data_IF_841961352602
#
_entry.id   IF_841961352602
#
_cell.length_a   1.000
_cell.length_b   1.000
_cell.length_c   1.000
_cell.angle_alpha   90.00
_cell.angle_beta   90.00
_cell.angle_gamma   90.00
#
_symmetry.space_group_name_H-M   'P 1'
#
loop_
_entity.id
_entity.type
_entity.pdbx_description
1 polymer ?
#
# COMPACT_ATOMS: atom_id res chain seq x y z
N UNK A 1 22.16 36.62 6.46
CA UNK A 1 21.60 35.44 6.35
C UNK A 1 23.17 34.56 5.38
N UNK A 2 23.22 33.57 6.41
CA UNK A 2 24.45 32.24 6.43
C UNK A 2 23.65 31.28 5.46
N UNK A 3 24.36 31.46 3.98
CA UNK A 3 24.12 30.49 3.17
C UNK A 3 24.62 29.19 3.94
N UNK A 4 23.63 28.06 4.16
CA UNK A 4 23.63 26.64 4.65
C UNK A 4 24.13 25.99 3.58
N UNK A 5 25.32 25.80 4.13
CA UNK A 5 26.12 24.93 3.02
C UNK A 5 25.42 23.42 2.96
N UNK A 6 25.32 23.42 1.19
CA UNK A 6 24.67 21.86 1.13
C UNK A 6 25.52 20.72 1.15
N UNK A 7 25.30 20.25 2.74
CA UNK A 7 25.94 19.12 3.07
C UNK A 7 25.56 17.86 1.95
N UNK A 8 26.87 17.80 0.31
CA UNK A 8 27.12 17.00 -0.30
C UNK A 8 27.13 15.73 0.25
N UNK A 9 26.71 14.79 -0.44
CA UNK A 9 26.89 13.31 0.65
C UNK A 9 27.09 12.02 -0.62
N UNK A 10 28.15 11.74 -0.81
CA UNK A 10 28.77 10.50 -1.57
C UNK A 10 28.39 9.14 -1.03
N UNK A 11 28.23 9.11 -0.07
CA UNK A 11 28.11 7.59 0.48
C UNK A 11 27.37 8.42 1.83
N UNK A 12 26.97 6.85 1.92
CA UNK A 12 26.24 6.71 3.66
C UNK A 12 26.67 5.57 4.34
N UNK A 13 27.43 5.20 5.25
CA UNK A 13 27.78 3.74 6.29
C UNK A 13 26.62 3.89 6.50
N UNK A 14 25.91 2.38 6.87
CA UNK A 14 25.14 1.66 7.07
C UNK A 14 25.56 0.93 8.39
N UNK A 15 24.66 0.26 9.49
CA UNK A 15 24.65 -0.35 10.56
C UNK A 15 25.24 -1.70 10.27
N UNK A 16 24.57 -2.38 9.11
CA UNK A 16 24.55 -3.79 8.59
C UNK A 16 23.82 -3.63 7.50
N UNK A 17 23.67 -4.46 6.44
CA UNK A 17 22.97 -4.87 5.17
C UNK A 17 21.84 -4.95 5.71
N UNK A 18 21.28 -6.57 4.99
CA UNK A 18 19.65 -6.64 5.30
C UNK A 18 19.22 -7.48 6.27
N UNK A 19 20.50 -8.18 7.41
CA UNK A 19 21.16 -8.64 8.49
C UNK A 19 21.84 -8.21 9.29
N UNK A 20 21.76 -8.66 10.26
CA UNK A 20 23.04 -8.06 11.71
C UNK A 20 24.43 -8.40 11.05
N UNK A 21 25.03 -9.74 10.47
CA UNK A 21 25.99 -9.85 10.66
C UNK A 21 26.30 -10.07 8.87
N UNK A 22 25.71 -9.08 7.86
CA UNK A 22 26.13 -9.15 6.93
C UNK A 22 26.86 -7.38 6.69
N UNK A 23 28.06 -7.14 6.85
CA UNK A 23 28.85 -6.20 7.27
C UNK A 23 30.67 -6.32 6.90
N UNK A 24 30.81 -5.29 5.92
CA UNK A 24 30.29 -4.19 6.37
C UNK A 24 29.10 -3.46 5.21
N UNK A 25 28.20 -2.37 5.13
CA UNK A 25 27.19 -1.94 4.70
C UNK A 25 27.05 -0.22 4.10
N UNK A 26 26.81 0.04 3.14
CA UNK A 26 26.69 1.11 2.78
C UNK A 26 25.74 1.34 1.51
N UNK A 27 25.40 2.51 1.36
CA UNK A 27 24.87 2.99 0.37
C UNK A 27 25.41 4.56 -0.48
N UNK A 28 25.75 4.72 -1.69
CA UNK A 28 26.28 5.44 -2.65
C UNK A 28 25.73 5.50 -4.36
N UNK A 29 26.25 6.46 -4.44
CA UNK A 29 25.43 6.19 -6.25
C UNK A 29 26.57 5.56 -7.16
N UNK A 30 26.42 4.48 -8.04
CA UNK A 30 27.87 3.53 -8.58
C UNK A 30 28.16 4.98 -9.86
N UNK A 31 28.02 5.75 -10.08
CA UNK A 31 28.70 7.36 -11.20
C UNK A 31 29.20 8.32 -10.28
N UNK A 32 29.56 7.97 -8.87
CA UNK A 32 30.17 8.36 -8.21
C UNK A 32 29.62 9.73 -7.67
N UNK A 33 28.17 10.64 -7.74
CA UNK A 33 27.56 11.70 -7.31
C UNK A 33 26.93 11.44 -6.60
N UNK A 34 26.36 13.09 -5.62
CA UNK A 34 25.74 12.89 -4.69
C UNK A 34 24.74 11.68 -4.36
N UNK A 35 24.41 11.52 -3.37
CA UNK A 35 22.83 10.89 -2.81
C UNK A 35 22.22 11.95 -3.05
N UNK A 36 20.53 11.50 -3.68
CA UNK A 36 19.44 12.22 -3.73
C UNK A 36 18.99 12.48 -2.92
N UNK A 37 19.30 12.21 -1.46
CA UNK A 37 18.42 12.47 -0.27
C UNK A 37 19.45 13.07 0.64
N UNK A 38 18.93 13.91 1.99
CA UNK A 38 19.14 13.97 3.06
C UNK A 38 18.70 13.73 4.26
N UNK A 39 19.42 12.73 5.17
CA UNK A 39 18.67 12.54 6.71
C UNK A 39 18.66 13.28 7.48
N UNK A 40 17.67 13.43 7.54
CA UNK A 40 17.41 14.93 8.79
C UNK A 40 17.21 14.63 9.88
N UNK A 41 16.69 13.13 10.47
CA UNK A 41 16.69 12.57 11.99
C UNK A 41 16.72 11.17 11.78
N UNK A 42 17.53 10.52 12.60
CA UNK A 42 17.56 8.92 12.71
C UNK A 42 18.51 8.51 12.10
N UNK A 43 18.87 6.92 11.78
CA UNK A 43 19.54 6.36 11.25
C UNK A 43 18.81 4.87 10.57
N UNK A 44 18.31 5.58 9.17
CA UNK A 44 17.43 4.32 8.57
C UNK A 44 18.83 3.16 8.10
N UNK A 45 18.31 1.98 7.87
CA UNK A 45 18.87 0.97 7.61
C UNK A 45 18.72 0.48 6.39
N UNK A 46 19.99 -0.43 5.73
CA UNK A 46 19.34 -0.91 4.47
C UNK A 46 18.54 -0.94 4.46
N UNK A 47 16.84 -2.14 4.87
CA UNK A 47 15.76 -2.23 4.64
C UNK A 47 14.94 -0.69 3.96
N UNK A 48 15.13 0.16 5.06
CA UNK A 48 14.41 1.08 5.44
C UNK A 48 14.65 2.07 4.16
N UNK A 49 16.05 2.25 3.33
CA UNK A 49 16.40 2.76 2.28
C UNK A 49 15.45 2.06 1.40
N UNK A 50 15.78 0.80 0.91
CA UNK A 50 15.04 -0.39 -0.24
C UNK A 50 13.58 0.38 -0.33
N UNK A 51 12.75 0.12 1.25
CA UNK A 51 11.38 0.95 1.00
C UNK A 51 10.68 2.42 0.83
N UNK A 52 12.13 3.55 1.73
CA UNK A 52 11.87 4.40 1.33
C UNK A 52 12.06 4.74 0.02
N UNK A 53 13.06 4.05 -1.27
CA UNK A 53 13.33 4.66 -2.74
C UNK A 53 11.97 4.21 -3.56
N UNK A 54 11.60 2.51 -2.93
CA UNK A 54 10.54 2.09 -4.32
C UNK A 54 9.39 3.04 -3.56
N UNK A 55 8.89 3.26 -2.38
CA UNK A 55 8.07 4.03 -2.03
C UNK A 55 7.92 5.74 -2.59
N UNK A 56 9.17 6.16 -2.94
CA UNK A 56 8.73 7.43 -3.17
C UNK A 56 8.71 7.31 -4.85
N UNK A 57 9.14 6.56 -5.51
CA UNK A 57 8.42 6.35 -6.78
C UNK A 57 7.50 6.15 -7.19
N UNK A 58 6.43 5.32 -6.18
CA UNK A 58 5.11 4.96 -6.43
C UNK A 58 4.18 6.19 -6.20
N UNK A 59 4.63 6.51 -4.82
CA UNK A 59 4.26 7.84 -4.85
C UNK A 59 4.08 9.26 -6.08
N UNK A 60 5.12 9.40 -6.30
CA UNK A 60 5.79 10.38 -7.21
C UNK A 60 4.90 9.72 -8.29
N UNK A 61 4.83 8.46 -9.07
CA UNK A 61 3.82 8.10 -10.23
C UNK A 61 2.29 8.42 -10.25
N UNK A 62 2.10 7.63 -8.97
CA UNK A 62 0.57 8.34 -8.08
C UNK A 62 0.31 9.79 -8.41
N UNK A 63 1.01 10.54 -7.70
CA UNK A 63 0.42 12.13 -8.20
C UNK A 63 0.45 12.57 -9.38
N UNK A 64 1.56 11.88 -10.48
CA UNK A 64 1.44 12.35 -11.51
C UNK A 64 0.03 11.97 -12.51
N UNK A 65 0.08 10.60 -12.30
CA UNK A 65 -1.10 10.11 -13.27
C UNK A 65 -2.33 10.36 -12.25
N UNK A 66 -2.65 11.39 -11.31
CA UNK A 66 -4.09 11.16 -10.62
C UNK A 66 -4.16 12.97 -10.46
N UNK A 67 -2.78 13.33 -10.52
CA UNK A 67 -3.09 14.85 -9.94
C UNK A 67 -3.06 15.44 -8.59
N UNK A 68 -3.39 13.91 -7.79
CA UNK A 68 -3.93 14.21 -6.25
C UNK A 68 -2.58 14.19 -5.06
N UNK A 69 -2.41 14.55 -4.08
CA UNK A 69 -1.29 14.04 -3.18
C UNK A 69 -1.75 12.00 -3.11
N UNK A 70 -0.22 11.86 -2.57
CA UNK A 70 -0.55 10.26 -2.62
C UNK A 70 0.47 9.93 -1.80
N UNK A 71 0.10 8.98 -1.21
CA UNK A 71 0.97 7.77 0.03
C UNK A 71 0.98 6.45 -0.25
N UNK A 72 1.54 5.93 0.56
CA UNK A 72 2.04 4.65 1.08
C UNK A 72 2.89 4.22 1.83
N UNK A 73 2.06 3.23 2.50
CA UNK A 73 2.58 2.58 3.55
C UNK A 73 3.41 1.09 2.92
N UNK A 74 4.82 0.85 2.99
CA UNK A 74 6.08 -0.13 2.91
C UNK A 74 6.38 -0.69 3.66
N UNK A 75 6.25 -2.15 3.39
CA UNK A 75 7.33 -3.39 4.34
C UNK A 75 7.55 -4.24 3.99
N UNK A 76 8.97 -4.83 4.20
CA UNK A 76 9.89 -5.84 3.49
C UNK A 76 9.42 -5.61 1.74
N UNK A 77 9.63 -4.44 1.55
CA UNK A 77 10.12 -3.79 -0.41
C UNK A 77 9.68 -4.40 -0.91
N UNK A 78 7.68 -4.13 0.01
CA UNK A 78 6.56 -4.09 -0.66
C UNK A 78 5.14 -3.15 -0.26
N UNK A 79 4.71 -2.56 -0.99
CA UNK A 79 3.43 -1.80 -0.14
C UNK A 79 2.41 -2.92 0.13
N UNK A 80 2.15 -1.81 1.62
CA UNK A 80 1.08 -2.68 2.22
C UNK A 80 -0.39 -2.19 1.79
N UNK A 81 0.33 -0.58 1.38
CA UNK A 81 -0.94 0.12 1.06
C UNK A 81 -0.51 1.44 0.13
N UNK A 82 -1.46 1.73 -0.56
CA UNK A 82 -1.16 3.17 -1.21
C UNK A 82 -2.81 3.97 -1.71
N UNK A 83 -2.41 4.86 -1.68
CA UNK A 83 -3.87 5.76 -1.90
C UNK A 83 -3.43 7.34 -2.21
N UNK A 84 -4.57 7.93 -2.72
CA UNK A 84 -4.87 9.14 -2.93
C UNK A 84 -5.30 10.06 -2.06
N UNK A 85 -5.24 11.30 -2.19
CA UNK A 85 -5.72 12.16 -1.25
C UNK A 85 -7.15 13.07 -1.19
N UNK A 86 -7.88 11.40 -1.01
CA UNK A 86 -9.64 11.79 -1.29
C UNK A 86 -10.08 12.11 0.39
N UNK A 87 -11.34 12.91 -0.07
CA UNK A 87 -12.03 12.78 1.80
C UNK A 87 -12.72 11.35 2.27
N UNK A 88 -12.27 11.55 3.56
CA UNK A 88 -12.63 10.33 4.11
C UNK A 88 -14.37 10.41 4.24
N UNK A 89 -15.23 9.33 4.82
CA UNK A 89 -16.54 8.97 5.31
C UNK A 89 -16.19 9.02 7.00
N UNK A 90 -17.25 9.23 7.63
CA UNK A 90 -17.24 9.18 9.15
C UNK A 90 -16.74 7.47 9.39
N UNK A 91 -16.88 6.40 8.75
CA UNK A 91 -16.85 4.99 8.70
C UNK A 91 -15.19 5.05 8.82
N UNK A 92 -14.92 5.58 7.56
CA UNK A 92 -13.67 5.56 7.07
C UNK A 92 -12.12 6.13 8.04
N UNK A 93 -12.87 7.14 8.38
CA UNK A 93 -12.31 7.92 9.86
C UNK A 93 -12.39 6.94 11.14
N UNK A 94 -13.06 6.53 11.37
CA UNK A 94 -13.28 5.98 12.02
C UNK A 94 -12.31 4.25 12.13
N UNK A 95 -12.74 3.40 10.89
CA UNK A 95 -11.49 2.18 11.32
C UNK A 95 -10.16 2.81 10.72
N UNK A 96 -9.79 4.01 10.86
CA UNK A 96 -8.65 4.22 10.42
C UNK A 96 -8.06 5.09 11.72
N UNK A 97 -8.91 5.42 12.86
CA UNK A 97 -8.18 6.13 13.88
C UNK A 97 -8.15 7.08 13.60
N UNK A 98 -8.68 8.17 13.17
CA UNK A 98 -8.54 9.34 12.91
C UNK A 98 -9.77 10.21 12.90
N UNK A 99 -11.22 9.62 13.65
CA UNK A 99 -12.28 10.14 14.07
C UNK A 99 -12.27 11.19 14.62
N UNK A 100 -10.93 11.60 15.44
CA UNK A 100 -10.96 12.55 16.88
C UNK A 100 -9.78 13.57 16.51
N UNK A 101 -9.22 13.71 15.15
CA UNK A 101 -8.46 14.61 14.33
C UNK A 101 -8.60 15.93 13.67
N UNK A 102 -10.52 15.73 13.34
CA UNK A 102 -10.83 16.39 12.67
C UNK A 102 -10.91 16.18 11.11
N UNK A 103 -10.65 17.88 10.82
CA UNK A 103 -10.60 17.59 8.76
C UNK A 103 -9.30 17.24 8.65
N UNK A 104 -8.62 16.88 8.02
CA UNK A 104 -6.63 16.27 7.85
C UNK A 104 -7.38 16.86 6.05
N UNK A 105 -5.64 17.42 5.94
CA UNK A 105 -5.16 17.38 4.95
C UNK A 105 -5.72 16.43 3.59
N UNK A 106 -5.36 16.70 2.21
CA UNK A 106 -5.30 15.52 1.23
C UNK A 106 -3.97 14.96 1.63
N UNK A 107 -3.03 15.48 1.83
CA UNK A 107 -2.00 14.45 2.37
C UNK A 107 -1.98 13.76 3.51
N UNK A 108 -2.55 13.97 4.35
CA UNK A 108 -2.84 13.20 5.07
C UNK A 108 -4.20 12.25 5.54
N UNK A 109 -4.96 12.52 4.79
CA UNK A 109 -5.96 11.70 3.92
C UNK A 109 -5.40 10.58 3.43
N UNK A 110 -4.31 10.70 1.94
CA UNK A 110 -3.59 9.62 1.51
C UNK A 110 -2.98 8.68 2.18
N UNK A 111 -2.34 9.61 3.40
CA UNK A 111 -1.64 8.68 4.41
C UNK A 111 -2.83 7.59 5.82
N UNK A 112 -3.79 7.71 5.70
CA UNK A 112 -4.62 7.60 6.24
C UNK A 112 -5.13 6.88 5.43
N UNK A 113 -5.46 6.51 4.43
CA UNK A 113 -6.03 5.36 3.61
C UNK A 113 -5.16 4.46 3.02
N UNK A 114 -3.76 5.03 2.89
CA UNK A 114 -2.95 4.26 2.59
C UNK A 114 -2.46 3.19 3.54
N UNK A 115 -2.38 3.01 5.04
CA UNK A 115 -1.84 2.66 5.97
C UNK A 115 -3.15 2.22 6.63
N UNK A 116 -4.28 2.60 6.54
CA UNK A 116 -5.25 2.19 6.75
C UNK A 116 -6.05 0.60 6.40
N UNK A 117 -6.17 0.74 5.17
CA UNK A 117 -6.57 -0.56 4.13
C UNK A 117 -5.88 -1.81 5.02
N UNK A 118 -4.75 -1.95 5.51
CA UNK A 118 -4.07 -2.85 5.69
C UNK A 118 -3.61 -2.32 7.37
N UNK A 119 -4.36 -2.21 8.48
CA UNK A 119 -3.62 -2.05 9.38
C UNK A 119 -2.55 -2.89 10.17
N UNK A 120 -2.69 -4.41 10.22
CA UNK A 120 -1.60 -5.39 10.82
C UNK A 120 -0.25 -5.27 9.67
N UNK A 121 -0.42 -5.10 8.68
CA UNK A 121 0.43 -5.56 7.56
C UNK A 121 1.48 -3.88 7.66
N UNK A 122 0.51 -2.74 8.27
CA UNK A 122 1.44 -1.69 7.93
C UNK A 122 1.89 -1.09 9.32
N UNK A 123 1.92 -2.43 10.62
CA UNK A 123 2.66 -1.88 11.85
C UNK A 123 4.13 -1.88 11.63
N UNK A 124 4.84 -0.65 11.83
CA UNK A 124 6.36 -1.02 11.56
C UNK A 124 6.45 -0.24 10.35
N UNK A 125 5.32 0.25 9.29
CA UNK A 125 5.69 0.46 7.90
C UNK A 125 6.76 1.99 7.98
N UNK A 126 7.40 1.33 6.75
CA UNK A 126 8.33 3.32 6.02
C UNK A 126 7.35 3.72 4.95
N UNK A 127 7.23 5.20 5.51
CA UNK A 127 5.88 5.95 4.68
C UNK A 127 6.49 6.70 3.71
N UNK A 128 5.91 6.73 2.24
CA UNK A 128 6.22 7.77 1.49
C UNK A 128 5.23 8.77 1.01
N UNK A 129 5.60 9.95 0.85
CA UNK A 129 4.67 11.07 0.53
C UNK A 129 4.94 11.61 -0.65
N UNK A 130 4.52 12.02 -1.52
CA UNK A 130 4.38 12.71 -2.67
C UNK A 130 4.48 14.49 -2.67
N UNK A 131 4.30 14.89 -1.37
CA UNK A 131 4.46 16.26 -1.43
C UNK A 131 5.13 16.77 -0.14
N UNK A 132 5.22 17.43 0.25
CA UNK A 132 5.61 18.37 1.12
C UNK A 132 5.02 17.76 2.31
N UNK A 133 5.78 17.21 3.68
CA UNK A 133 5.17 16.67 4.73
C UNK A 133 4.50 18.19 5.97
N UNK A 134 2.88 17.90 5.79
CA UNK A 134 2.49 18.88 6.49
C UNK A 134 2.44 18.42 8.05
N UNK A 135 1.49 19.38 8.53
CA UNK A 135 1.73 19.48 10.20
C UNK A 135 0.62 18.49 10.25
N UNK A 136 -0.90 18.13 9.29
CA UNK A 136 -1.80 17.08 9.35
C UNK A 136 -1.12 15.56 9.46
N UNK A 137 -0.32 15.47 8.51
CA UNK A 137 -0.02 14.26 8.08
C UNK A 137 1.50 13.93 9.09
N UNK A 138 1.95 14.67 9.86
CA UNK A 138 3.27 14.60 11.00
C UNK A 138 2.54 14.28 12.08
N UNK A 139 1.16 14.17 12.41
CA UNK A 139 0.43 14.41 13.88
C UNK A 139 0.13 12.88 13.44
N UNK A 140 -0.70 12.90 12.60
CA UNK A 140 -0.35 11.26 12.09
C UNK A 140 0.24 10.44 12.38
N UNK A 141 1.51 10.56 11.62
CA UNK A 141 2.48 9.67 11.70
C UNK A 141 2.87 9.59 13.22
N UNK A 142 2.70 11.01 14.00
CA UNK A 142 3.21 10.57 15.29
C UNK A 142 2.59 9.65 16.34
N UNK A 143 1.29 9.33 15.66
CA UNK A 143 0.59 8.71 16.56
C UNK A 143 0.70 6.78 16.40
N UNK A 144 1.20 6.76 15.10
CA UNK A 144 1.16 5.36 14.26
C UNK A 144 2.59 4.93 14.85
N UNK A 145 2.81 3.95 15.01
CA UNK A 145 3.96 2.99 15.01
C UNK A 145 4.79 2.71 13.38
N UNK A 146 5.28 3.29 13.37
CA UNK A 146 6.64 3.20 11.79
C UNK A 146 7.43 3.73 12.17
N UNK A 147 8.14 3.27 11.03
CA UNK A 147 10.31 2.87 11.23
C UNK A 147 10.76 3.83 10.71
N UNK A 148 10.04 4.81 9.74
CA UNK A 148 10.28 6.46 8.91
C UNK A 148 9.54 6.70 8.25
N UNK A 149 10.03 7.78 7.37
CA UNK A 149 9.34 8.74 6.24
C UNK A 149 10.31 9.16 5.11
N UNK A 150 10.07 9.09 3.94
CA UNK A 150 10.73 9.71 2.93
C UNK A 150 9.88 11.10 2.25
N UNK A 151 10.14 12.15 2.37
CA UNK A 151 9.08 13.10 1.33
C UNK A 151 9.97 14.29 0.73
N UNK A 152 9.46 15.03 -0.57
CA UNK A 152 10.49 15.80 -1.34
C UNK A 152 10.92 16.94 -0.24
N UNK A 153 9.99 17.31 1.34
CA UNK A 153 10.59 18.45 1.85
C UNK A 153 9.52 18.37 3.33
N UNK A 154 9.49 19.22 4.25
CA UNK A 154 8.88 18.81 5.74
C UNK A 154 8.78 20.58 6.02
N UNK A 155 7.39 20.63 6.36
CA UNK A 155 6.97 22.30 7.02
C UNK A 155 7.44 22.11 8.56
N UNK A 156 8.15 23.29 9.05
CA UNK A 156 9.00 23.61 9.92
C UNK A 156 8.22 22.98 11.72
N UNK A 157 6.94 23.06 11.52
CA UNK A 157 6.00 22.16 12.28
C UNK A 157 5.73 20.75 12.35
N UNK A 158 5.86 20.06 11.13
CA UNK A 158 5.95 18.32 11.22
C UNK A 158 7.47 18.13 11.74
N UNK A 159 8.32 18.80 11.28
CA UNK A 159 10.14 18.38 11.55
C UNK A 159 9.92 18.98 13.43
N UNK A 160 9.07 19.21 14.09
CA UNK A 160 8.78 19.62 15.36
C UNK A 160 8.15 18.59 16.13
N UNK A 161 7.05 18.15 14.88
CA UNK A 161 6.02 16.74 15.72
C UNK A 161 7.05 15.78 15.70
N UNK A 162 7.82 15.68 14.51
CA UNK A 162 8.63 14.09 14.04
C UNK A 162 9.72 13.46 15.19
N UNK A 163 9.98 14.97 15.66
CA UNK A 163 11.80 15.10 16.42
C UNK A 163 11.26 14.49 18.09
N UNK A 164 9.59 14.71 18.02
CA UNK A 164 8.90 13.90 19.27
C UNK A 164 9.26 12.50 19.40
N UNK A 165 9.24 11.80 18.30
CA UNK A 165 9.39 10.15 17.96
C UNK A 165 10.43 9.46 17.98
N UNK A 166 10.27 8.55 18.79
CA UNK A 166 11.42 7.42 19.18
C UNK A 166 13.15 8.51 19.92
N UNK A 167 12.27 9.56 21.13
CA UNK A 167 13.37 10.49 21.30
C UNK A 167 14.08 11.63 20.27
N UNK A 168 13.52 11.44 19.41
CA UNK A 168 14.35 12.13 17.88
C UNK A 168 15.26 11.40 17.66
N UNK A 169 14.84 10.02 17.44
CA UNK A 169 15.39 9.09 16.22
C UNK A 169 15.07 8.60 15.31
N UNK A 170 13.09 8.98 15.43
CA UNK A 170 12.41 8.74 14.20
C UNK A 170 13.40 9.02 12.72
N UNK A 171 13.37 8.18 12.27
CA UNK A 171 14.24 7.89 10.91
C UNK A 171 12.80 9.02 9.71
N UNK A 172 13.88 10.54 9.17
CA UNK A 172 13.03 11.36 8.34
C UNK A 172 14.12 11.63 7.07
N UNK A 173 13.83 11.52 5.84
CA UNK A 173 14.33 11.19 5.12
C UNK A 173 14.00 12.42 4.31
N UNK A 174 14.00 13.16 3.75
CA UNK A 174 14.39 14.33 2.44
C UNK A 174 14.73 13.68 0.87
N UNK A 175 14.04 13.74 0.04
CA UNK A 175 14.60 13.06 -0.96
C UNK A 175 14.58 14.13 -2.28
N UNK A 176 15.66 14.76 -2.83
CA UNK A 176 15.27 15.56 -4.08
C UNK A 176 14.18 15.51 -5.38
N UNK A 177 13.37 15.71 -5.11
CA UNK A 177 11.93 15.74 -6.21
C UNK A 177 12.40 16.06 -7.74
N UNK A 178 13.67 16.80 -8.34
CA UNK A 178 13.98 16.93 -9.39
C UNK A 178 15.05 15.75 -9.58
N UNK A 179 15.34 14.97 -9.05
CA UNK A 179 16.42 14.10 -9.55
C UNK A 179 15.81 12.73 -10.45
N UNK A 180 16.43 12.32 -11.59
CA UNK A 180 15.59 11.52 -12.25
C UNK A 180 17.17 10.39 -12.07
N UNK A 181 16.52 8.69 -12.44
CA UNK A 181 17.45 7.67 -11.89
C UNK A 181 18.08 7.95 -13.42
N UNK A 182 19.31 7.12 -13.58
CA UNK A 182 20.08 6.60 -14.83
C UNK A 182 19.13 5.72 -15.66
N UNK A 183 19.02 5.49 -16.98
CA UNK A 183 18.17 4.74 -17.76
C UNK A 183 18.24 3.20 -17.69
N UNK A 184 19.62 2.45 -17.42
CA UNK A 184 19.70 1.30 -16.93
C UNK A 184 19.81 1.10 -15.68
N UNK A 185 19.39 0.10 -15.08
CA UNK A 185 19.71 -0.36 -13.87
C UNK A 185 20.20 -1.61 -13.72
N UNK A 186 20.94 -1.86 -12.62
CA UNK A 186 21.52 -2.94 -12.44
C UNK A 186 21.14 -3.29 -10.97
N UNK A 187 21.69 -5.00 -10.82
CA UNK A 187 21.35 -5.68 -9.89
C UNK A 187 22.19 -7.06 -9.64
N UNK A 188 22.69 -7.46 -8.79
CA UNK A 188 23.74 -8.27 -8.69
C UNK A 188 23.60 -9.81 -7.69
N UNK A 189 23.70 -10.76 -8.48
CA UNK A 189 23.53 -12.22 -7.91
C UNK A 189 24.39 -12.99 -7.82
N UNK A 190 25.12 -13.77 -7.51
CA UNK A 190 26.57 -14.72 -7.27
C UNK A 190 27.32 -14.22 -7.84
N UNK A 191 27.68 -12.52 -7.60
CA UNK A 191 29.02 -11.75 -8.53
C UNK A 191 28.39 -11.52 -10.21
N UNK A 192 27.14 -11.91 -10.71
CA UNK A 192 26.93 -11.90 -11.84
C UNK A 192 25.95 -10.66 -11.57
N UNK A 193 26.36 -9.27 -12.61
CA UNK A 193 25.70 -8.43 -13.28
C UNK A 193 24.65 -8.44 -13.72
N UNK A 194 23.73 -8.46 -13.25
CA UNK A 194 22.48 -7.88 -14.31
C UNK A 194 21.81 -6.84 -14.33
N UNK A 195 21.65 -6.31 -16.07
CA UNK A 195 21.28 -4.87 -16.41
C UNK A 195 20.15 -4.69 -17.52
N UNK A 196 19.45 -4.10 -17.25
CA UNK A 196 18.44 -3.90 -17.69
C UNK A 196 17.71 -2.57 -17.83
N UNK A 197 17.06 -2.04 -18.55
CA UNK A 197 16.22 -0.98 -18.50
C UNK A 197 15.44 -0.59 -17.36
N UNK A 198 15.40 0.77 -16.97
CA UNK A 198 14.65 0.81 -15.90
C UNK A 198 12.87 0.74 -16.34
N UNK A 199 11.98 0.42 -15.61
CA UNK A 199 10.11 0.39 -15.88
C UNK A 199 10.15 2.04 -15.75
N UNK A 200 10.09 2.30 -16.73
CA UNK A 200 9.87 3.86 -16.99
C UNK A 200 8.22 4.08 -17.78
N UNK A 201 7.50 2.84 -18.09
CA UNK A 201 6.27 2.94 -18.47
C UNK A 201 5.48 3.74 -17.52
N UNK A 202 4.53 4.75 -18.61
CA UNK A 202 3.26 5.37 -18.18
C UNK A 202 2.20 4.45 -17.97
N UNK A 203 1.62 4.72 -16.97
CA UNK A 203 0.23 4.15 -16.82
C UNK A 203 -0.95 5.19 -16.98
N UNK A 204 -1.41 5.37 -18.24
CA UNK A 204 -2.27 6.35 -18.54
C UNK A 204 -3.42 5.97 -18.97
N UNK A 205 -4.37 6.37 -19.46
CA UNK A 205 -5.57 5.82 -19.88
C UNK A 205 -5.64 5.48 -21.42
N UNK A 206 -4.42 5.59 -21.92
CA UNK A 206 -4.28 4.78 -23.43
C UNK A 206 -4.07 3.55 -23.42
N UNK A 207 -2.95 3.15 -22.16
CA UNK A 207 -2.84 2.11 -21.87
C UNK A 207 -4.01 1.05 -21.14
N UNK A 208 -5.34 1.78 -20.81
CA UNK A 208 -6.51 1.11 -20.46
C UNK A 208 -7.48 0.91 -21.58
N UNK A 209 -7.07 1.55 -22.28
CA UNK A 209 -8.31 1.42 -23.68
C UNK A 209 -8.66 0.58 -24.42
N UNK A 210 -7.86 -0.74 -24.02
CA UNK A 210 -8.50 -2.15 -25.10
C UNK A 210 -9.39 -3.11 -24.32
N UNK A 211 -10.44 -2.68 -24.45
CA UNK A 211 -11.42 -3.51 -23.35
C UNK A 211 -12.04 -4.34 -24.01
N UNK A 212 -11.64 -5.19 -23.97
CA UNK A 212 -12.15 -6.69 -24.28
C UNK A 212 -13.35 -7.70 -23.68
N UNK A 213 -13.60 -7.30 -23.30
CA UNK A 213 -15.18 -7.72 -22.97
C UNK A 213 -16.12 -7.41 -23.21
N UNK A 214 -17.70 -8.04 -22.83
CA UNK A 214 -18.91 -7.24 -23.61
C UNK A 214 -18.63 -5.75 -23.15
N UNK A 215 -18.97 -5.91 -21.89
CA UNK A 215 -19.45 -4.63 -21.42
C UNK A 215 -18.25 -3.57 -21.14
N UNK A 216 -17.96 -2.77 -22.15
CA UNK A 216 -17.12 -1.65 -22.32
C UNK A 216 -17.03 -0.40 -21.79
N UNK A 217 -17.69 -0.73 -20.48
CA UNK A 217 -17.86 1.00 -19.65
C UNK A 217 -17.07 0.81 -18.39
N UNK A 218 -15.86 1.71 -18.46
CA UNK A 218 -15.43 1.62 -17.42
C UNK A 218 -15.22 3.50 -16.88
N UNK A 219 -16.10 3.76 -15.69
CA UNK A 219 -15.93 5.10 -15.61
C UNK A 219 -15.34 6.23 -15.28
N UNK A 220 -14.53 7.30 -15.32
CA UNK A 220 -13.29 7.43 -15.27
C UNK A 220 -12.85 7.26 -13.30
N UNK A 221 -13.60 6.99 -12.68
CA UNK A 221 -13.38 6.62 -11.18
C UNK A 221 -12.58 5.40 -10.83
N UNK A 222 -13.31 4.96 -12.23
CA UNK A 222 -12.87 3.18 -11.96
C UNK A 222 -11.17 3.05 -12.78
N UNK A 223 -11.06 3.98 -13.64
CA UNK A 223 -10.01 3.94 -14.66
C UNK A 223 -8.56 4.64 -13.45
N UNK A 224 -9.48 5.88 -13.15
CA UNK A 224 -8.08 6.37 -11.62
C UNK A 224 -7.65 5.23 -11.21
N UNK A 225 -8.85 4.42 -10.26
CA UNK A 225 -8.62 3.05 -9.25
C UNK A 225 -7.87 1.86 -10.02
N UNK A 226 -8.01 1.36 -11.49
CA UNK A 226 -7.09 0.90 -12.26
C UNK A 226 -5.65 1.22 -12.59
N UNK A 227 -5.58 2.49 -12.73
CA UNK A 227 -3.82 3.71 -12.71
C UNK A 227 -3.48 3.02 -11.37
N UNK A 228 -3.98 3.57 -9.81
CA UNK A 228 -4.03 3.57 -8.73
C UNK A 228 -3.05 1.87 -8.43
N UNK A 229 -3.74 0.95 -8.76
CA UNK A 229 -3.89 -0.42 -8.77
C UNK A 229 -2.05 -1.02 -9.90
N UNK A 230 -2.43 -0.62 -10.68
CA UNK A 230 -1.00 -0.64 -11.69
C UNK A 230 0.11 -0.24 -11.52
N UNK A 231 0.16 1.41 -10.77
CA UNK A 231 1.39 1.74 -10.40
C UNK A 231 1.40 0.89 -9.14
N UNK A 232 0.68 0.65 -8.66
CA UNK A 232 1.05 -0.31 -7.36
C UNK A 232 2.02 -1.42 -7.29
N UNK A 233 1.69 -2.32 -8.67
CA UNK A 233 2.16 -3.38 -8.89
C UNK A 233 3.28 -3.65 -9.75
N UNK A 234 3.71 -1.73 -9.65
CA UNK A 234 5.26 -1.66 -10.28
C UNK A 234 6.12 -2.13 -8.81
N UNK A 235 6.00 -1.74 -8.11
CA UNK A 235 6.70 -1.80 -6.78
C UNK A 235 6.61 -2.67 -6.24
N UNK A 236 5.51 -3.74 -6.18
CA UNK A 236 4.97 -5.05 -5.53
C UNK A 236 5.71 -6.29 -6.26
N UNK A 237 6.59 -6.76 -5.04
CA UNK A 237 7.11 -8.07 -5.45
C UNK A 237 5.96 -9.11 -6.15
N UNK A 238 6.43 -9.36 -6.84
CA UNK A 238 5.34 -10.47 -8.07
C UNK A 238 5.51 -11.89 -7.41
N UNK A 239 4.70 -12.48 -7.74
CA UNK A 239 3.59 -12.26 -8.14
C UNK A 239 2.65 -11.15 -7.34
N UNK A 240 2.15 -10.45 -8.16
CA UNK A 240 1.47 -9.28 -7.52
C UNK A 240 -0.14 -9.25 -8.15
N UNK A 241 -0.87 -9.23 -6.86
CA UNK A 241 -2.30 -8.49 -7.60
C UNK A 241 -2.66 -7.05 -6.41
N UNK A 242 -3.62 -6.21 -6.91
CA UNK A 242 -4.07 -5.41 -6.22
C UNK A 242 -5.53 -5.13 -6.34
N UNK A 243 -5.86 -5.31 -5.23
CA UNK A 243 -7.38 -4.30 -5.37
C UNK A 243 -7.50 -3.34 -5.11
N UNK A 244 -8.44 -2.21 -5.57
CA UNK A 244 -8.96 -0.89 -5.65
C UNK A 244 -10.14 -0.60 -5.00
N UNK A 245 -10.36 0.73 -4.18
CA UNK A 245 -11.45 0.89 -4.23
C UNK A 245 -11.41 2.78 -3.80
N UNK A 246 -12.34 3.50 -4.83
CA UNK A 246 -12.45 4.54 -4.37
C UNK A 246 -10.71 5.51 -3.86
N UNK A 247 -9.88 5.32 -4.79
CA UNK A 247 -8.57 5.95 -4.59
C UNK A 247 -7.90 5.66 -3.76
N UNK A 248 -7.58 3.91 -3.63
CA UNK A 248 -7.04 3.29 -2.08
C UNK A 248 -6.84 2.12 -2.57
N UNK A 249 -5.59 1.53 -2.75
CA UNK A 249 -5.17 0.02 -2.49
C UNK A 249 -6.16 -0.22 -1.16
N UNK A 250 -7.56 -1.37 -0.90
CA UNK A 250 -8.00 -2.08 -0.42
C UNK A 250 -7.21 -3.64 -0.05
N UNK A 251 -6.72 -4.07 -0.73
CA UNK A 251 -5.84 -5.49 -0.96
C UNK A 251 -4.47 -5.64 -1.55
N UNK A 252 -3.49 -5.79 -1.38
CA UNK A 252 -2.35 -6.45 -1.79
C UNK A 252 -2.14 -7.58 -1.94
N UNK A 253 -1.59 -8.57 -2.60
CA UNK A 253 -0.75 -9.88 -2.38
C UNK A 253 0.66 -9.45 -3.19
N UNK A 254 1.30 -9.91 -2.42
CA UNK A 254 2.45 -9.73 -2.98
C UNK A 254 3.35 -11.10 -2.90
N UNK A 255 4.77 -11.37 -3.61
CA UNK A 255 5.76 -12.51 -3.63
C UNK A 255 4.86 -13.87 -3.74
N UNK A 256 3.68 -14.18 -4.15
CA UNK A 256 3.29 -15.44 -4.17
C UNK A 256 3.99 -16.45 -5.81
N UNK A 257 3.95 -17.22 -5.47
CA UNK A 257 4.52 -18.22 -6.35
C UNK A 257 3.41 -18.53 -7.63
N UNK A 258 2.49 -18.47 -6.71
CA UNK A 258 0.74 -19.27 -7.52
C UNK A 258 0.08 -17.81 -7.79
N UNK A 259 -0.59 -17.58 -9.34
CA UNK A 259 -1.20 -16.60 -9.39
C UNK A 259 -2.47 -16.34 -8.57
N UNK A 260 -3.30 -17.74 -8.81
CA UNK A 260 -4.72 -17.96 -7.93
C UNK A 260 -4.35 -17.73 -6.27
N UNK A 261 -3.58 -18.17 -5.28
CA UNK A 261 -3.23 -17.90 -4.04
C UNK A 261 -2.57 -16.49 -3.90
N UNK A 262 -2.37 -15.71 -4.89
CA UNK A 262 -2.01 -14.47 -4.77
C UNK A 262 -3.38 -13.41 -4.67
N UNK A 263 -4.23 -13.50 -5.68
CA UNK A 263 -5.54 -13.23 -5.92
C UNK A 263 -6.81 -13.51 -4.34
N UNK A 264 -6.63 -14.58 -3.92
CA UNK A 264 -7.12 -15.02 -2.84
C UNK A 264 -6.45 -14.24 -1.58
N UNK A 265 -5.39 -14.00 -1.46
CA UNK A 265 -4.50 -13.27 -0.30
C UNK A 265 -5.14 -11.91 -0.76
N UNK A 266 -4.73 -11.28 -1.87
CA UNK A 266 -5.14 -9.93 -1.73
C UNK A 266 -7.02 -9.84 -2.00
N UNK A 267 -7.24 -10.55 -2.37
CA UNK A 267 -9.01 -10.79 -1.94
C UNK A 267 -9.52 -10.92 -0.80
N UNK A 268 -8.55 -11.59 0.30
CA UNK A 268 -8.96 -12.03 1.62
C UNK A 268 -8.66 -10.46 2.62
N UNK A 269 -7.65 -9.77 2.15
CA UNK A 269 -7.50 -8.20 2.75
C UNK A 269 -8.43 -7.20 2.04
N UNK A 270 -8.95 -7.53 1.13
CA UNK A 270 -9.72 -6.25 0.34
C UNK A 270 -11.13 -6.75 1.43
N UNK A 271 -11.68 -8.14 1.78
CA UNK A 271 -13.04 -8.73 2.57
C UNK A 271 -12.69 -8.11 3.81
N UNK A 272 -11.31 -8.18 4.40
CA UNK A 272 -10.84 -7.64 5.53
C UNK A 272 -11.18 -6.29 5.47
N UNK A 273 -10.76 -5.38 4.65
CA UNK A 273 -10.91 -4.48 4.70
C UNK A 273 -12.40 -3.55 5.11
N UNK A 274 -13.75 -4.43 4.36
CA UNK A 274 -15.02 -3.99 4.12
C UNK A 274 -15.48 -4.33 5.72
N UNK A 275 -14.98 -5.76 5.92
CA UNK A 275 -15.72 -6.12 7.15
C UNK A 275 -15.61 -5.20 7.94
N UNK A 276 -14.13 -4.69 8.60
CA UNK A 276 -14.30 -3.38 9.26
C UNK A 276 -15.27 -2.39 9.44
N UNK A 277 -15.73 -2.17 8.60
CA UNK A 277 -16.99 -1.31 8.22
C UNK A 277 -17.93 -1.84 8.81
N UNK A 278 -17.97 -2.76 9.05
CA UNK A 278 -19.97 -3.90 9.40
C UNK A 278 -20.32 -2.87 10.82
N UNK A 279 -21.20 -2.48 10.41
CA UNK A 279 -21.73 -2.27 12.61
C UNK A 279 -21.58 -3.24 13.58
N UNK A 280 -21.58 -4.36 13.75
CA UNK A 280 -21.21 -5.20 14.15
C UNK A 280 -19.65 -5.65 15.06
N UNK A 281 -18.98 -4.89 13.75
CA UNK A 281 -17.48 -4.63 14.32
C UNK A 281 -17.40 -3.55 14.45
N UNK A 282 -17.52 -2.25 14.54
CA UNK A 282 -17.70 -0.71 14.71
C UNK A 282 -18.01 -1.06 15.95
N UNK A 283 -19.22 -1.86 16.77
CA UNK A 283 -19.53 -1.51 17.85
C UNK A 283 -19.36 -2.38 18.98
N UNK A 284 -17.81 -3.58 18.71
CA UNK A 284 -17.37 -4.10 19.65
C UNK A 284 -17.33 -3.44 20.84
N UNK A 285 -17.33 -4.10 21.48
CA UNK A 285 -17.35 -3.43 23.21
C UNK A 285 -16.00 -3.85 23.83
N UNK A 286 -15.25 -2.49 23.23
CA UNK A 286 -13.57 -2.75 23.81
C UNK A 286 -13.51 -1.98 25.49
N UNK A 287 -12.75 -3.04 26.04
CA UNK A 287 -12.25 -1.85 27.36
C UNK A 287 -11.91 -0.78 27.23
N UNK A 288 -11.84 0.40 28.36
CA UNK A 288 -11.47 1.80 28.27
C UNK A 288 -9.83 1.69 27.86
N UNK A 289 -9.35 2.74 27.30
CA UNK A 289 -7.21 2.62 27.55
C UNK A 289 -6.89 1.04 26.61
N UNK A 290 -7.70 0.61 25.77
CA UNK A 290 -6.72 -0.60 25.41
C UNK A 290 -6.47 0.01 24.12
N UNK A 291 -4.74 -0.10 23.40
CA UNK A 291 -4.26 0.25 22.67
C UNK A 291 -4.33 -0.23 21.37
N UNK A 292 -4.42 1.04 20.32
CA UNK A 292 -4.97 0.65 19.00
C UNK A 292 -4.14 -0.52 18.42
N UNK A 293 -3.30 -0.82 18.59
CA UNK A 293 -2.56 -1.86 18.18
C UNK A 293 -2.87 -3.25 18.77
N UNK A 294 -3.98 -3.22 19.79
CA UNK A 294 -4.26 -4.42 20.71
C UNK A 294 -5.95 -4.05 19.88
N UNK A 295 -6.20 -3.61 19.66
CA UNK A 295 -7.66 -3.18 19.25
C UNK A 295 -7.61 -3.87 17.18
N UNK A 296 -6.64 -3.36 16.76
CA UNK A 296 -6.36 -3.83 15.65
C UNK A 296 -6.23 -5.44 15.23
N UNK A 297 -5.35 -5.78 16.42
CA UNK A 297 -5.01 -7.63 16.53
C UNK A 297 -6.73 -8.09 16.40
N UNK A 298 -7.04 -7.43 17.64
CA UNK A 298 -8.54 -8.09 18.40
C UNK A 298 -9.71 -8.32 17.00
N UNK A 299 -9.30 -6.92 16.13
CA UNK A 299 -10.12 -7.46 15.05
C UNK A 299 -9.99 -7.92 14.25
N UNK A 300 -8.94 -7.78 13.84
CA UNK A 300 -8.35 -8.83 13.04
C UNK A 300 -8.63 -10.68 13.37
N UNK A 301 -8.12 -11.09 14.45
CA UNK A 301 -8.69 -12.29 14.82
C UNK A 301 -10.43 -12.76 14.82
N UNK A 302 -10.92 -11.50 15.19
CA UNK A 302 -12.44 -11.37 15.56
C UNK A 302 -13.42 -11.86 14.27
N UNK A 303 -13.03 -11.03 12.95
CA UNK A 303 -13.53 -10.98 11.55
C UNK A 303 -12.91 -12.50 10.88
N UNK A 304 -11.86 -12.60 11.09
CA UNK A 304 -10.93 -14.02 10.91
C UNK A 304 -11.84 -15.35 11.08
N UNK A 305 -11.22 -16.42 10.87
CA UNK A 305 -11.65 -17.82 10.86
C UNK A 305 -11.08 -18.28 12.67
N UNK A 306 -9.84 -17.97 12.74
CA UNK A 306 -9.55 -18.11 14.63
C UNK A 306 -10.54 -17.21 15.24
N UNK A 307 -11.74 -17.15 15.00
CA UNK A 307 -12.16 -15.69 15.63
C UNK A 307 -12.40 -16.43 17.47
N UNK A 308 -12.41 -17.72 17.42
CA UNK A 308 -12.37 -18.35 19.27
C UNK A 308 -11.05 -18.02 19.69
N UNK A 309 -9.86 -17.44 19.24
CA UNK A 309 -8.39 -17.18 20.32
C UNK A 309 -8.81 -16.12 20.47
N UNK A 310 -10.00 -15.15 19.83
CA UNK A 310 -10.22 -13.87 21.14
C UNK A 310 -11.71 -14.12 21.94
N UNK A 311 -12.85 -14.64 21.37
CA UNK A 311 -13.73 -15.09 21.99
C UNK A 311 -13.97 -16.24 23.37
N UNK A 312 -12.53 -17.28 23.14
CA UNK A 312 -12.62 -17.85 24.60
C UNK A 312 -12.62 -17.72 25.88
N UNK A 313 -13.19 -17.98 26.90
CA UNK A 313 -13.08 -17.33 28.20
C UNK A 313 -11.55 -17.46 28.63
N UNK A 314 -11.08 -16.04 28.97
CA UNK A 314 -9.67 -15.83 29.83
C UNK A 314 -9.38 -14.99 28.51
N UNK A 315 -9.44 -15.02 27.69
CA UNK A 315 -9.06 -14.36 26.50
C UNK A 315 -10.07 -12.97 25.88
N UNK A 316 -11.09 -12.97 26.12
CA UNK A 316 -12.19 -12.07 25.68
C UNK A 316 -11.97 -10.76 26.72
N UNK A 317 -12.00 -11.04 28.31
CA UNK A 317 -12.42 -10.32 29.68
C UNK A 317 -10.60 -9.16 29.67
N UNK A 318 -9.45 -9.53 28.23
CA UNK A 318 -8.59 -8.98 28.40
C UNK A 318 -8.91 -7.70 27.22
N UNK A 319 -9.95 -7.68 26.13
CA UNK A 319 -9.98 -6.99 25.32
C UNK A 319 -11.07 -6.30 25.03
N UNK A 320 -12.54 -6.98 25.96
CA UNK A 320 -13.64 -6.46 25.75
C UNK A 320 -14.62 -6.28 27.56
N UNK A 321 -15.29 -5.36 27.59
CA UNK A 321 -16.00 -5.65 28.42
C UNK A 321 -17.25 -5.87 28.81
N UNK A 322 -17.65 -7.12 27.60
CA UNK A 322 -18.36 -8.54 27.49
C UNK A 322 -18.33 -9.10 26.24
N UNK A 323 -18.81 -10.54 26.25
CA UNK A 323 -17.82 -10.95 25.44
C UNK A 323 -19.21 -11.30 24.15
N UNK A 324 -18.20 -10.76 23.11
CA UNK A 324 -19.03 -10.32 21.81
C UNK A 324 -19.69 -11.68 21.25
N UNK A 325 -20.89 -11.61 20.37
CA UNK A 325 -21.34 -12.80 19.66
C UNK A 325 -20.46 -13.31 18.56
N UNK A 326 -20.25 -13.83 18.07
CA UNK A 326 -19.42 -14.91 16.46
C UNK A 326 -20.43 -13.82 16.04
N UNK A 327 -19.08 -13.72 14.47
CA UNK A 327 -19.82 -12.61 13.36
C UNK A 327 -19.42 -14.13 12.12
N UNK A 328 -20.81 -14.71 11.98
CA UNK A 328 -21.10 -16.16 11.47
C UNK A 328 -20.56 -15.41 10.08
N UNK A 329 -20.56 -16.83 9.30
CA UNK A 329 -20.05 -16.80 7.68
C UNK A 329 -21.21 -16.53 7.01
N UNK A 330 -22.25 -16.41 7.27
CA UNK A 330 -23.49 -16.05 6.37
C UNK A 330 -24.05 -14.58 6.57
N UNK A 331 -23.15 -13.88 8.09
CA UNK A 331 -23.12 -12.50 8.07
C UNK A 331 -22.12 -11.89 7.42
N UNK A 332 -21.01 -12.34 7.64
CA UNK A 332 -19.70 -12.07 6.88
C UNK A 332 -20.18 -12.11 5.31
N UNK A 333 -20.91 -12.92 4.73
CA UNK A 333 -21.04 -12.86 3.32
C UNK A 333 -22.07 -11.84 3.09
N UNK A 334 -23.32 -11.62 3.66
CA UNK A 334 -24.06 -10.94 3.51
C UNK A 334 -23.74 -9.33 2.94
N UNK A 335 -22.97 -8.85 4.44
CA UNK A 335 -21.72 -7.79 4.52
C UNK A 335 -20.93 -7.87 3.19
N UNK A 336 -20.04 -8.57 2.74
CA UNK A 336 -19.56 -8.61 1.97
C UNK A 336 -20.19 -8.36 0.17
N UNK A 337 -21.32 -9.18 0.30
CA UNK A 337 -22.05 -8.93 -0.75
C UNK A 337 -22.98 -7.38 -1.32
N UNK A 338 -22.27 -6.67 0.03
CA UNK A 338 -22.81 -5.11 -0.44
C UNK A 338 -20.97 -4.50 -1.28
N UNK A 339 -19.96 -4.64 -0.94
CA UNK A 339 -18.98 -4.39 -1.91
C UNK A 339 -19.35 -4.14 -3.14
N UNK A 340 -19.23 -3.28 -4.07
CA UNK A 340 -19.33 -2.91 -5.20
C UNK A 340 -18.26 -2.46 -5.54
N UNK A 341 -18.08 -2.49 -7.15
CA UNK A 341 -17.42 -1.13 -7.82
C UNK A 341 -15.89 -1.68 -7.63
N UNK A 342 -15.31 -1.91 -7.04
CA UNK A 342 -13.79 -2.54 -6.80
C UNK A 342 -13.32 -2.68 -7.97
N UNK A 343 -11.92 -2.37 -8.46
CA UNK A 343 -10.97 -2.76 -9.34
C UNK A 343 -9.94 -3.98 -8.85
N UNK A 344 -9.43 -4.53 -10.18
CA UNK A 344 -8.65 -5.16 -9.68
C UNK A 344 -7.58 -5.31 -10.86
N UNK A 345 -6.48 -4.77 -10.74
CA UNK A 345 -4.92 -5.06 -11.44
C UNK A 345 -4.07 -6.25 -11.18
N UNK A 346 -3.57 -6.44 -11.92
CA UNK A 346 -2.31 -8.09 -12.33
C UNK A 346 -0.93 -7.48 -12.93
N UNK A 347 -0.35 -7.79 -12.06
CA UNK A 347 1.25 -7.62 -12.89
C UNK A 347 1.45 -8.50 -13.94
N UNK A 348 0.68 -9.61 -14.14
CA UNK A 348 0.61 -10.35 -15.35
C UNK A 348 -0.60 -11.10 -15.77
N UNK A 349 -0.91 -11.84 -16.78
CA UNK A 349 -2.26 -12.60 -17.07
C UNK A 349 -2.67 -13.56 -16.02
N UNK A 350 -4.10 -13.72 -16.28
CA UNK A 350 -4.71 -14.60 -15.27
C UNK A 350 -4.79 -16.08 -16.24
N UNK A 351 -4.29 -16.97 -15.73
CA UNK A 351 -3.97 -18.33 -16.65
C UNK A 351 -5.61 -19.21 -16.20
N UNK A 352 -6.45 -18.65 -15.18
CA UNK A 352 -7.30 -19.54 -14.97
C UNK A 352 -8.73 -18.44 -14.85
N UNK A 353 -9.76 -18.63 -14.97
CA UNK A 353 -10.56 -18.19 -14.87
C UNK A 353 -11.35 -18.20 -13.10
N UNK A 354 -11.06 -19.21 -12.75
CA UNK A 354 -10.84 -19.10 -10.66
C UNK A 354 -10.09 -17.70 -10.14
N UNK A 355 -9.35 -16.67 -10.71
CA UNK A 355 -9.05 -15.56 -10.70
C UNK A 355 -9.93 -14.82 -10.37
N UNK A 356 -10.94 -14.44 -11.34
CA UNK A 356 -12.15 -13.87 -11.82
C UNK A 356 -13.39 -14.33 -11.05
N UNK A 357 -13.28 -16.19 -10.80
CA UNK A 357 -14.69 -16.38 -9.81
C UNK A 357 -13.93 -15.41 -8.34
N UNK A 358 -13.17 -15.84 -7.75
CA UNK A 358 -12.44 -15.32 -7.02
C UNK A 358 -12.88 -13.80 -6.53
N UNK A 359 -12.21 -13.41 -7.62
CA UNK A 359 -12.11 -11.51 -7.89
C UNK A 359 -14.20 -10.80 -7.56
N UNK A 360 -14.91 -11.47 -8.20
CA UNK A 360 -16.31 -11.59 -8.21
C UNK A 360 -16.83 -11.35 -6.73
N UNK A 361 -16.38 -12.56 -5.36
CA UNK A 361 -16.65 -12.10 -4.73
C UNK A 361 -16.44 -11.22 -3.70
N UNK A 362 -15.53 -10.66 -3.98
CA UNK A 362 -14.87 -9.29 -3.17
C UNK A 362 -15.50 -7.78 -4.05
N UNK A 363 -16.52 -7.88 -4.80
CA UNK A 363 -17.12 -6.81 -5.76
C UNK A 363 -16.24 -6.60 -6.77
N UNK A 364 -15.38 -6.87 -7.41
CA UNK A 364 -14.93 -6.59 -8.50
C UNK A 364 -15.67 -6.37 -9.88
N UNK A 365 -15.40 -5.43 -10.29
CA UNK A 365 -16.00 -5.08 -11.62
C UNK A 365 -15.36 -4.94 -12.73
N UNK A 366 -14.14 -4.17 -12.59
CA UNK A 366 -13.19 -3.44 -13.31
C UNK A 366 -11.65 -3.96 -13.01
N UNK A 367 -11.53 -4.65 -14.07
CA UNK A 367 -9.98 -5.56 -14.26
C UNK A 367 -8.73 -5.15 -15.46
N UNK A 368 -7.79 -4.80 -14.59
CA UNK A 368 -6.80 -4.31 -15.97
C UNK A 368 -5.35 -5.84 -15.68
N UNK A 369 -5.25 -6.27 -16.71
CA UNK A 369 -4.00 -7.26 -16.92
C UNK A 369 -3.38 -7.40 -18.43
N UNK A 370 -2.38 -7.85 -18.37
CA UNK A 370 -1.87 -7.92 -19.51
C UNK A 370 -2.49 -8.75 -21.28
N UNK A 371 -3.29 -9.77 -20.47
CA UNK A 371 -3.66 -10.63 -21.58
C UNK A 371 -2.00 -11.87 -22.04
N UNK A 372 -2.55 -12.46 -23.41
CA UNK A 372 -1.36 -13.34 -23.42
C UNK A 372 -1.54 -14.99 -23.18
N UNK A 373 -2.32 -15.15 -22.28
CA UNK A 373 -2.56 -16.42 -21.58
C UNK A 373 -3.33 -17.10 -23.21
N UNK A 374 -2.93 -18.55 -23.53
CA UNK A 374 -4.05 -19.45 -24.19
C UNK A 374 -4.91 -19.89 -23.70
N UNK A 375 -5.26 -19.57 -22.70
CA UNK A 375 -6.91 -19.30 -21.35
C UNK A 375 -7.67 -17.67 -21.79
N UNK A 376 -7.12 -16.92 -22.32
CA UNK A 376 -7.65 -15.77 -22.17
C UNK A 376 -9.52 -15.68 -22.63
N UNK A 377 -9.64 -16.26 -23.64
CA UNK A 377 -11.21 -16.86 -23.87
C UNK A 377 -11.80 -17.23 -22.63
N UNK A 378 -11.26 -18.15 -21.95
CA UNK A 378 -12.48 -18.33 -20.39
C UNK A 378 -11.96 -17.26 -19.34
N UNK A 379 -11.27 -16.68 -19.59
CA UNK A 379 -11.21 -15.15 -18.54
C UNK A 379 -12.09 -14.51 -18.91
N UNK A 380 -11.72 -14.22 -20.15
CA UNK A 380 -13.01 -12.92 -20.64
C UNK A 380 -14.46 -13.78 -20.38
N UNK A 381 -14.71 -14.37 -20.87
CA UNK A 381 -16.48 -15.36 -20.74
C UNK A 381 -16.64 -15.29 -19.09
N UNK A 382 -15.67 -15.73 -18.58
CA UNK A 382 -16.51 -15.35 -16.89
C UNK A 382 -16.14 -14.06 -16.34
N UNK A 383 -15.53 -12.98 -16.94
CA UNK A 383 -15.84 -11.88 -16.90
C UNK A 383 -17.35 -10.92 -17.21
N UNK A 384 -17.51 -11.84 -18.61
CA UNK A 384 -18.73 -11.40 -19.06
C UNK A 384 -20.16 -12.02 -18.46
N UNK A 385 -19.77 -13.29 -17.80
CA UNK A 385 -20.91 -13.93 -17.30
C UNK A 385 -20.75 -12.66 -15.77
N UNK A 386 -20.09 -12.01 -15.25
CA UNK A 386 -20.39 -11.43 -14.10
C UNK A 386 -20.74 -9.90 -14.73
N UNK A 387 -20.70 -9.37 -15.65
CA UNK A 387 -21.13 -7.91 -16.39
C UNK A 387 -19.78 -7.25 -16.00
N UNK A 388 -18.70 -7.33 -16.26
CA UNK A 388 -17.32 -7.17 -15.89
C UNK A 388 -16.71 -6.18 -16.93
N UNK A 389 -16.14 -5.12 -16.67
CA UNK A 389 -15.20 -4.82 -17.97
C UNK A 389 -13.48 -4.71 -17.44
N UNK A 390 -13.23 -5.58 -18.80
CA UNK A 390 -11.23 -6.10 -18.27
C UNK A 390 -11.33 -5.49 -19.41
N UNK A 391 -9.50 -4.61 -19.31
CA UNK A 391 -9.05 -4.00 -20.31
C UNK A 391 -7.61 -4.86 -20.29
N UNK A 392 -7.47 -5.33 -21.47
CA UNK A 392 -5.76 -5.81 -22.04
C UNK A 392 -4.63 -4.67 -21.96
N UNK A 393 -3.62 -4.48 -21.09
CA UNK A 393 -2.21 -3.65 -21.14
C UNK A 393 -1.53 -4.62 -21.93
N UNK A 394 -1.19 -5.61 -22.76
CA UNK A 394 -0.18 -5.65 -23.25
C UNK A 394 1.07 -5.96 -22.55
N UNK A 395 1.17 -5.87 -21.08
CA UNK A 395 2.11 -5.46 -20.88
C UNK A 395 2.44 -5.60 -19.32
N UNK A 396 3.30 -6.87 -19.23
CA UNK A 396 3.82 -6.71 -17.47
C UNK A 396 4.67 -6.06 -16.63
N UNK A 397 3.85 -6.30 -15.34
CA UNK A 397 4.48 -5.65 -14.75
C UNK A 397 5.50 -6.13 -13.23
N UNK A 398 6.25 -7.23 -13.84
CA UNK A 398 6.97 -8.10 -12.74
C UNK A 398 8.21 -7.03 -12.37
N UNK A 399 8.42 -7.34 -10.76
CA UNK A 399 8.95 -6.62 -10.00
C UNK A 399 9.94 -7.58 -9.17
N UNK A 400 10.80 -7.73 -9.17
CA UNK A 400 11.88 -8.90 -8.42
C UNK A 400 13.05 -7.60 -7.91
#
# INVERSE_FOLDING_TARGET
MKRQEEIRMKELELKYGCNPNQKPSKIYMADGSDLPIKVLMGRPGYINFLDAFNGWQLVRELKEATGLPAATSFKHVSPAGAAIGLPMSDVLKKIYWVDDMGDLSPLACAYARARGADRMSSFGDFIALSDVCDKDTAMLIKREVSDGVIAPGYSEEALEILAQKKKGNYNVIQIDENYVPAKLEHKQVFGVTFEQGRQDLKIDDELLSNIVTKNKDIPQNALNDLKISLITLKYTQSNSVCYVKDGQAIGIGAGQQSRVHCTRLAGQKADNWWLRQCPKVLNLPFIEGIRRADRDNAIDVYIGDEYMDVLVDGAWQKVFTEKPEVFTKEEKRAWLDQMQDVTLGSDAFFPFSDNIERAHKSGVKYIAEPGGSVRDDLVIETCDKYNMAMAFTGIRLFHH
#
